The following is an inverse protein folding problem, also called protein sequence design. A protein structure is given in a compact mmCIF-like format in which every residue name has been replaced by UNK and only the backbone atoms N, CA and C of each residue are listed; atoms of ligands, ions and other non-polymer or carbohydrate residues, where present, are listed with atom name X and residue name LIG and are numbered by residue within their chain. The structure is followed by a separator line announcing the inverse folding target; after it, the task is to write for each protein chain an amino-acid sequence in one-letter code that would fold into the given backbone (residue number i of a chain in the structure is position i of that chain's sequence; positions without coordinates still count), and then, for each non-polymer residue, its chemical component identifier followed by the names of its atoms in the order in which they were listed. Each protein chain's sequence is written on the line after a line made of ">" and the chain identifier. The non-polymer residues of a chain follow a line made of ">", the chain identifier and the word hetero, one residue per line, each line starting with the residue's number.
data_IF_577674774545
#
_entry.id   IF_577674774545
#
_cell.length_a   1.000
_cell.length_b   1.000
_cell.length_c   1.000
_cell.angle_alpha   90.00
_cell.angle_beta   90.00
_cell.angle_gamma   90.00
#
_symmetry.space_group_name_H-M   'P 1'
#
loop_
_entity.id
_entity.type
_entity.pdbx_description
1 polymer ?
#
# COMPACT_ATOMS: atom_id res chain seq x y z
N UNK A 1 2.14 -5.88 -19.97
CA UNK A 1 1.67 -6.21 -18.37
C UNK A 1 2.33 -5.71 -17.50
N UNK A 2 1.55 -4.84 -16.87
CA UNK A 2 1.76 -4.68 -15.09
C UNK A 2 1.01 -3.25 -14.45
N UNK A 3 -0.41 -3.55 -14.79
CA UNK A 3 -1.30 -2.55 -14.59
C UNK A 3 -0.99 -2.47 -12.81
N UNK A 4 -0.01 -1.75 -12.49
CA UNK A 4 -0.12 -1.39 -10.96
C UNK A 4 -0.42 -0.42 -10.81
N UNK A 5 -2.41 -0.47 -10.85
CA UNK A 5 -2.52 0.84 -10.78
C UNK A 5 -3.34 0.71 -9.19
N UNK A 6 -2.72 0.66 -8.07
CA UNK A 6 -3.23 1.31 -7.16
C UNK A 6 -2.59 2.58 -6.91
N UNK A 7 -2.87 3.84 -7.56
CA UNK A 7 -2.52 5.40 -7.18
C UNK A 7 -2.51 6.13 -6.34
N UNK A 8 -3.42 5.22 -5.52
CA UNK A 8 -3.60 6.67 -4.12
C UNK A 8 -4.55 5.42 -3.24
N UNK A 9 -4.15 5.67 -1.73
CA UNK A 9 -4.56 4.95 -0.72
C UNK A 9 -6.03 5.29 -0.92
N UNK A 10 -6.49 6.07 -1.03
CA UNK A 10 -7.99 6.54 -0.91
C UNK A 10 -8.81 5.62 -2.25
N UNK A 11 -7.93 5.20 -2.97
CA UNK A 11 -8.71 4.26 -3.95
C UNK A 11 -8.45 2.67 -3.60
N UNK A 12 -7.96 2.40 -2.37
CA UNK A 12 -7.68 1.40 -1.45
C UNK A 12 -8.94 1.29 -0.82
N UNK A 13 -8.83 2.39 0.14
CA UNK A 13 -10.03 2.37 0.67
C UNK A 13 -11.56 2.16 0.88
N UNK A 14 -11.96 2.80 -0.72
CA UNK A 14 -12.76 2.92 -1.49
C UNK A 14 -13.10 1.27 -1.60
N UNK A 15 -11.76 0.68 -2.82
CA UNK A 15 -11.92 -0.37 -2.90
C UNK A 15 -12.16 -1.78 -1.90
N UNK A 16 -11.92 -1.59 -0.44
CA UNK A 16 -12.50 -2.18 0.82
C UNK A 16 -13.86 -1.82 1.61
N UNK A 17 -14.23 -0.84 0.64
CA UNK A 17 -15.63 -0.47 0.74
C UNK A 17 -15.73 0.09 2.36
N UNK A 18 -14.31 1.04 2.43
CA UNK A 18 -14.58 1.57 3.94
C UNK A 18 -15.67 2.68 4.14
N UNK A 19 -16.27 3.39 3.51
CA UNK A 19 -17.79 4.05 4.01
C UNK A 19 -18.73 3.01 4.52
N UNK A 20 -18.83 2.20 3.69
CA UNK A 20 -19.78 1.05 4.27
C UNK A 20 -19.54 0.36 6.28
N UNK A 21 -18.13 0.13 5.82
CA UNK A 21 -17.51 -0.16 7.32
C UNK A 21 -17.93 0.81 8.23
N UNK A 22 -17.67 2.08 7.95
CA UNK A 22 -18.01 3.10 8.90
C UNK A 22 -19.15 3.34 8.89
N UNK A 23 -20.67 3.41 8.39
CA UNK A 23 -21.79 2.84 8.82
C UNK A 23 -21.94 1.77 9.23
N UNK A 24 -21.26 0.54 9.32
CA UNK A 24 -21.72 -0.73 10.13
C UNK A 24 -21.40 -0.45 11.62
N UNK A 25 -19.95 0.54 11.63
CA UNK A 25 -19.32 0.66 12.80
C UNK A 25 -20.28 1.47 13.55
N UNK A 26 -20.76 3.13 12.58
CA UNK A 26 -21.61 3.60 13.71
C UNK A 26 -22.89 3.00 13.81
N UNK A 27 -23.56 2.36 13.38
CA UNK A 27 -24.98 1.69 13.49
C UNK A 27 -24.63 0.69 14.84
N UNK A 28 -23.56 -0.30 14.59
CA UNK A 28 -23.26 -0.93 15.69
C UNK A 28 -23.39 -0.60 17.19
N UNK A 29 -22.25 0.78 17.00
CA UNK A 29 -21.88 1.82 18.34
C UNK A 29 -23.28 2.44 18.56
N UNK A 30 -24.35 2.85 17.83
CA UNK A 30 -25.48 3.76 18.68
C UNK A 30 -26.63 2.56 19.20
N UNK A 31 -26.44 1.05 18.26
CA UNK A 31 -27.21 0.09 19.23
C UNK A 31 -26.75 -0.54 20.67
N UNK A 32 -25.25 -0.19 20.56
CA UNK A 32 -24.46 -0.66 21.66
C UNK A 32 -23.95 0.41 23.40
N UNK A 33 -24.39 1.66 22.62
CA UNK A 33 -24.36 2.83 23.46
C UNK A 33 -22.59 3.35 23.51
N UNK A 34 -21.97 2.88 22.45
CA UNK A 34 -20.49 3.18 22.64
C UNK A 34 -20.18 5.12 22.69
N UNK A 35 -19.25 5.45 22.78
CA UNK A 35 -18.61 6.31 23.61
C UNK A 35 -18.44 6.74 21.80
N UNK A 36 -18.38 8.26 21.27
CA UNK A 36 -17.74 8.78 19.92
C UNK A 36 -16.61 8.41 19.97
N UNK A 37 -15.81 8.28 21.19
CA UNK A 37 -14.43 8.27 21.12
C UNK A 37 -13.96 6.77 20.65
N UNK A 38 -14.64 5.81 21.39
CA UNK A 38 -14.31 4.04 20.69
C UNK A 38 -15.18 3.92 19.27
N UNK A 39 -16.03 4.37 19.01
CA UNK A 39 -16.11 4.59 17.33
C UNK A 39 -15.15 5.10 16.62
N UNK A 40 -14.20 6.38 17.01
CA UNK A 40 -13.34 6.87 15.89
C UNK A 40 -12.19 5.65 16.14
N UNK A 41 -11.50 5.43 17.57
CA UNK A 41 -10.77 4.48 17.35
C UNK A 41 -10.69 2.86 16.81
N UNK A 42 -11.99 3.08 16.57
CA UNK A 42 -12.48 1.88 15.43
C UNK A 42 -12.44 1.74 14.00
N UNK A 43 -12.84 3.19 14.26
CA UNK A 43 -12.67 3.18 12.18
C UNK A 43 -11.41 3.73 12.05
N UNK A 44 -10.22 4.44 12.82
CA UNK A 44 -9.15 4.63 12.55
C UNK A 44 -8.21 3.21 12.48
N UNK A 45 -8.46 2.28 13.28
CA UNK A 45 -8.02 1.14 13.45
C UNK A 45 -7.93 0.40 12.58
N UNK A 46 -9.40 0.47 11.46
CA UNK A 46 -10.05 0.08 10.29
C UNK A 46 -9.09 0.73 9.17
N UNK A 47 -9.06 1.63 8.82
CA UNK A 47 -8.32 2.47 8.37
C UNK A 47 -6.32 2.25 8.04
N UNK A 48 -6.32 2.15 9.26
CA UNK A 48 -4.49 1.85 9.78
C UNK A 48 -4.26 0.49 8.94
N UNK A 49 -5.32 -0.23 9.24
CA UNK A 49 -5.57 -2.25 8.37
C UNK A 49 -5.18 -1.95 7.22
N UNK A 50 -6.20 -1.24 6.70
CA UNK A 50 -6.25 -1.07 4.69
C UNK A 50 -5.09 -0.84 4.11
N UNK A 51 -4.72 0.89 4.88
CA UNK A 51 -3.73 1.44 4.71
C UNK A 51 -2.11 0.59 4.65
N UNK A 52 -2.15 -0.01 5.56
CA UNK A 52 -0.72 -1.37 6.25
C UNK A 52 -0.74 -2.26 5.08
N UNK A 53 -2.09 -2.70 4.85
CA UNK A 53 -2.11 -3.86 3.69
C UNK A 53 -1.49 -3.49 2.54
N UNK A 54 -2.18 -1.81 1.81
CA UNK A 54 -2.06 -1.50 0.67
C UNK A 54 -0.45 -1.20 0.68
N UNK A 55 0.45 -0.61 1.89
CA UNK A 55 1.78 -0.29 1.82
C UNK A 55 2.50 -1.63 1.82
N UNK A 56 2.30 -2.56 2.56
CA UNK A 56 2.86 -4.14 2.60
C UNK A 56 3.11 -4.29 0.91
N UNK A 57 1.83 -4.15 -0.32
CA UNK A 57 1.52 -4.88 -1.65
C UNK A 57 2.74 -3.74 -2.39
N UNK A 58 2.86 -2.27 -2.10
CA UNK A 58 3.31 -1.50 -2.71
C UNK A 58 5.00 -1.64 -2.10
N UNK A 59 5.09 -1.68 -1.58
CA UNK A 59 6.41 -2.33 -0.71
C UNK A 59 7.22 -3.42 -0.87
N UNK A 60 6.26 -4.74 -1.37
CA UNK A 60 6.65 -5.85 -1.90
C UNK A 60 7.00 -5.25 -3.81
N UNK A 61 5.56 -4.92 -4.43
CA UNK A 61 5.84 -4.49 -5.69
C UNK A 61 7.47 -4.07 -5.96
N UNK A 62 7.51 -2.72 -5.11
CA UNK A 62 8.60 -1.83 -5.30
C UNK A 62 10.45 -2.94 -5.41
N UNK A 63 10.21 -3.72 -3.97
CA UNK A 63 11.12 -4.62 -3.93
C UNK A 63 11.71 -5.64 -5.20
N UNK A 64 10.61 -6.33 -5.60
CA UNK A 64 10.04 -7.39 -6.82
C UNK A 64 10.97 -6.54 -8.46
N UNK A 65 10.71 -4.98 -8.17
CA UNK A 65 10.99 -4.13 -9.54
C UNK A 65 12.27 -3.99 -9.32
N UNK A 66 12.96 -3.43 -7.72
CA UNK A 66 14.81 -3.13 -7.77
C UNK A 66 15.49 -4.56 -7.82
N UNK A 67 14.76 -5.52 -7.27
CA UNK A 67 15.59 -7.14 -7.90
C UNK A 67 15.47 -7.53 -8.97
N UNK A 68 14.63 -7.13 -9.69
CA UNK A 68 14.12 -7.33 -11.33
C UNK A 68 15.64 -6.89 -12.11
N UNK A 69 15.35 -5.41 -11.70
CA UNK A 69 16.46 -4.64 -12.87
C UNK A 69 17.69 -4.64 -11.98
N UNK A 70 18.10 -5.16 -11.03
CA UNK A 70 19.45 -6.01 -10.75
C UNK A 70 20.19 -6.89 -10.73
N UNK A 71 18.83 -7.98 -11.32
CA UNK A 71 19.11 -9.06 -11.60
C UNK A 71 19.39 -10.03 -10.54
N UNK A 72 18.70 -9.79 -9.07
CA UNK A 72 18.77 -10.41 -8.03
C UNK A 72 17.53 -11.42 -7.77
N UNK A 73 18.23 -12.41 -6.84
CA UNK A 73 17.18 -13.16 -6.56
C UNK A 73 16.50 -12.63 -5.17
N UNK A 74 15.44 -13.16 -4.61
CA UNK A 74 14.59 -13.01 -3.61
C UNK A 74 15.98 -12.94 -2.39
N UNK A 75 17.01 -13.91 -2.01
CA UNK A 75 17.41 -13.67 -0.70
C UNK A 75 18.65 -13.02 -0.72
N UNK A 76 19.05 -12.11 -2.01
CA UNK A 76 19.78 -11.26 -1.96
C UNK A 76 19.75 -9.92 -1.21
N UNK A 77 20.52 -9.43 -0.08
CA UNK A 77 20.47 -8.17 0.75
C UNK A 77 20.98 -7.27 -0.42
N UNK A 78 19.95 -6.18 -0.28
CA UNK A 78 20.33 -4.49 -0.99
C UNK A 78 20.81 -3.24 -0.60
N UNK A 79 21.68 -3.44 -0.86
CA UNK A 79 21.89 -1.90 -0.01
C UNK A 79 21.39 -0.91 -0.22
N UNK A 80 20.69 0.12 0.84
CA UNK A 80 19.50 1.02 0.67
C UNK A 80 19.76 1.92 -0.12
N UNK A 81 21.00 2.08 -0.70
CA UNK A 81 21.51 3.34 -1.60
C UNK A 81 20.95 3.36 -2.95
N UNK A 82 21.43 1.76 -3.20
CA UNK A 82 21.54 0.43 -4.68
C UNK A 82 19.51 1.08 -4.48
N UNK A 83 19.36 0.33 -3.71
CA UNK A 83 17.47 -0.19 -3.97
C UNK A 83 17.11 1.72 -3.96
N UNK A 84 17.55 2.29 -3.66
CA UNK A 84 16.29 3.48 -3.39
C UNK A 84 16.79 4.37 -5.06
N UNK A 85 18.14 4.40 -5.58
CA UNK A 85 18.69 4.68 -6.98
C UNK A 85 17.84 3.81 -7.50
N UNK A 86 17.85 3.03 -7.68
CA UNK A 86 17.18 1.83 -8.99
C UNK A 86 15.66 1.92 -8.68
N UNK A 87 15.50 2.14 -7.63
CA UNK A 87 13.71 2.86 -7.82
C UNK A 87 12.96 3.72 -8.21
N UNK A 88 14.28 4.91 -8.09
CA UNK A 88 14.24 6.36 -8.62
C UNK A 88 14.43 6.37 -10.00
N UNK A 89 15.05 5.56 -10.34
CA UNK A 89 15.22 5.59 -11.87
C UNK A 89 14.19 4.37 -12.59
N UNK A 90 13.01 3.54 -12.13
CA UNK A 90 12.18 2.81 -12.31
C UNK A 90 11.51 3.47 -12.47
N UNK A 91 10.58 4.25 -11.36
CA UNK A 91 9.35 5.43 -10.89
C UNK A 91 9.71 6.62 -11.96
N UNK A 92 10.56 7.71 -11.88
CA UNK A 92 10.88 8.82 -12.22
C UNK A 92 11.30 8.62 -13.23
N UNK A 93 11.53 8.27 -14.37
CA UNK A 93 12.40 8.05 -15.08
C UNK A 93 11.85 7.41 -16.33
N UNK A 94 10.73 6.12 -16.00
CA UNK A 94 10.13 6.04 -17.12
C UNK A 94 10.99 4.36 -17.26
N UNK A 95 11.79 4.04 -16.61
CA UNK A 95 12.79 2.64 -16.72
C UNK A 95 13.24 3.13 -18.59
N UNK A 96 14.34 3.49 -18.59
CA UNK A 96 14.46 3.36 -19.91
C UNK A 96 15.55 1.55 -20.38
N UNK A 97 14.88 0.93 -21.48
CA UNK A 97 15.26 0.26 -22.33
C UNK A 97 17.00 -0.11 -22.42
N UNK A 98 17.16 -0.94 -21.66
CA UNK A 98 18.51 -1.61 -22.43
C UNK A 98 18.19 -2.44 -23.94
N UNK A 99 18.94 -1.51 -25.35
CA UNK A 99 18.76 -2.26 -25.97
C UNK A 99 20.25 -3.23 -26.55
N UNK A 100 20.25 -4.08 -26.46
CA UNK A 100 21.24 -4.46 -26.86
C UNK A 100 21.61 -6.09 -27.42
#
# INVERSE_FOLDING_TARGET
>A
MNNYQYKDVDEALRAAGMLERIRTIASTAIENGWSVSDVMKTIQREIELITDEFDAKKNKAHDNMVRRELGLDSSAVIHPEDYLRTLFRIVALGGRRKGS
#
